data_IF_185332072194
#
_entry.id   IF_185332072194
#
_cell.length_a   1.000
_cell.length_b   1.000
_cell.length_c   1.000
_cell.angle_alpha   90.00
_cell.angle_beta   90.00
_cell.angle_gamma   90.00
#
_symmetry.space_group_name_H-M   'P 1'
#
loop_
_entity.id
_entity.type
_entity.pdbx_description
1 polymer ?
#
# COMPACT_ATOMS: atom_id res chain seq x y z
N UNK A 1 -21.50 -21.56 -9.79
CA UNK A 1 -21.06 -21.01 -9.56
C UNK A 1 -19.57 -20.81 -8.70
N UNK A 2 -18.69 -20.47 -8.95
CA UNK A 2 -17.38 -21.21 -8.36
C UNK A 2 -17.14 -20.31 -7.41
N UNK A 3 -17.18 -20.70 -6.24
CA UNK A 3 -16.94 -19.78 -4.68
C UNK A 3 -15.06 -19.47 -4.80
N UNK A 4 -15.13 -18.05 -5.50
CA UNK A 4 -14.11 -17.52 -5.60
C UNK A 4 -12.80 -17.49 -4.41
N UNK A 5 -12.08 -18.67 -3.91
CA UNK A 5 -10.95 -18.82 -3.25
C UNK A 5 -9.94 -18.00 -3.39
N UNK A 6 -9.22 -16.90 -2.93
CA UNK A 6 -7.84 -16.57 -3.77
C UNK A 6 -7.08 -18.22 -4.50
N UNK A 7 -6.34 -17.73 -5.47
CA UNK A 7 -5.77 -18.96 -5.95
C UNK A 7 -4.32 -19.50 -5.32
N UNK A 8 -3.99 -18.48 -4.40
CA UNK A 8 -2.72 -18.96 -3.48
C UNK A 8 -2.82 -17.97 -1.88
N UNK A 9 -2.40 -18.59 -1.19
CA UNK A 9 -2.29 -17.68 0.29
C UNK A 9 -1.24 -16.92 0.23
N UNK A 10 -1.55 -15.33 0.28
CA UNK A 10 -0.56 -14.23 0.35
C UNK A 10 -0.66 -13.47 -0.63
N UNK A 11 -1.67 -13.91 -1.73
CA UNK A 11 -2.11 -12.90 -3.32
C UNK A 11 -2.38 -11.69 -2.58
N UNK A 12 -2.35 -10.08 -3.23
CA UNK A 12 -2.68 -9.09 -2.88
C UNK A 12 -4.01 -9.13 -3.51
N UNK A 13 -4.88 -8.30 -2.31
CA UNK A 13 -6.41 -8.58 -2.64
C UNK A 13 -6.94 -6.83 -3.05
N UNK A 14 -5.79 -6.41 -3.58
CA UNK A 14 -5.98 -4.38 -3.62
C UNK A 14 -7.18 -4.44 -4.44
N UNK A 15 -7.03 -5.24 -5.79
CA UNK A 15 -7.96 -5.10 -6.65
C UNK A 15 -10.00 -5.21 -6.69
N UNK A 16 -9.74 -5.96 -4.83
CA UNK A 16 -11.19 -6.62 -4.46
C UNK A 16 -11.56 -5.66 -3.85
N UNK A 17 -13.05 -6.11 -3.38
CA UNK A 17 -13.71 -5.17 -2.41
C UNK A 17 -13.30 -5.70 -0.75
N UNK A 18 -13.31 -4.96 -0.40
CA UNK A 18 -13.28 -4.84 1.56
C UNK A 18 -14.18 -5.85 2.51
N UNK A 19 -13.58 -6.70 3.03
CA UNK A 19 -14.18 -7.54 3.79
C UNK A 19 -15.11 -7.24 4.92
N UNK A 20 -16.54 -6.39 5.10
CA UNK A 20 -16.93 -6.32 5.77
C UNK A 20 -17.15 -6.77 6.98
N UNK A 21 -16.98 -8.25 6.95
CA UNK A 21 -17.22 -9.24 7.87
C UNK A 21 -16.27 -9.07 8.94
N UNK A 22 -14.43 -9.03 7.93
CA UNK A 22 -13.34 -8.67 8.82
C UNK A 22 -13.42 -7.51 9.69
N UNK A 23 -14.01 -6.63 9.58
CA UNK A 23 -13.83 -5.37 9.88
C UNK A 23 -14.65 -5.36 11.85
N UNK A 24 -15.57 -6.26 11.38
CA UNK A 24 -16.32 -6.41 12.69
C UNK A 24 -15.87 -8.14 13.22
N UNK A 25 -14.96 -8.52 13.24
CA UNK A 25 -14.13 -9.43 13.70
C UNK A 25 -14.88 -11.01 13.43
N UNK A 26 -16.26 -11.02 12.43
CA UNK A 26 -16.65 -12.08 12.34
C UNK A 26 -16.31 -13.46 11.17
N UNK A 27 -15.25 -12.61 10.18
CA UNK A 27 -14.94 -13.45 9.01
C UNK A 27 -14.09 -14.45 9.39
N UNK A 28 -14.80 -15.96 9.11
CA UNK A 28 -14.14 -16.86 9.32
C UNK A 28 -12.93 -17.57 8.60
N UNK A 29 -12.65 -17.15 6.97
CA UNK A 29 -12.13 -17.05 6.06
C UNK A 29 -10.86 -16.99 6.02
N UNK A 30 -10.01 -15.83 7.34
CA UNK A 30 -8.98 -15.52 7.39
C UNK A 30 -8.18 -14.94 6.13
N UNK A 31 -7.20 -15.61 5.82
CA UNK A 31 -6.06 -15.38 4.71
C UNK A 31 -6.63 -15.80 3.02
N UNK A 32 -7.34 -16.99 3.25
CA UNK A 32 -8.26 -17.30 2.02
C UNK A 32 -9.31 -16.33 1.75
N UNK A 33 -9.61 -15.54 2.71
CA UNK A 33 -11.36 -14.89 2.65
C UNK A 33 -10.75 -13.97 0.43
N UNK A 34 -11.94 -13.95 -0.45
CA UNK A 34 -11.44 -13.17 -1.38
C UNK A 34 -11.89 -11.62 -1.65
N UNK A 35 -11.88 -11.49 0.03
CA UNK A 35 -12.40 -9.51 0.22
C UNK A 35 -11.17 -9.27 0.73
N UNK A 36 -10.51 -8.27 0.38
CA UNK A 36 -9.32 -7.71 1.19
C UNK A 36 -10.12 -7.04 2.52
N UNK A 37 -8.47 -7.62 3.39
CA UNK A 37 -8.83 -7.53 5.38
C UNK A 37 -7.84 -6.26 5.22
N UNK A 38 -8.27 -5.39 5.74
CA UNK A 38 -7.48 -3.91 6.36
C UNK A 38 -7.06 -4.34 7.43
N UNK A 39 -6.02 -4.31 7.81
CA UNK A 39 -4.96 -4.45 8.65
C UNK A 39 -4.36 -3.11 9.13
N UNK A 40 -4.76 -2.10 9.74
CA UNK A 40 -4.09 -1.47 10.60
C UNK A 40 -4.58 0.07 9.40
N UNK A 41 -3.97 1.25 10.38
CA UNK A 41 -3.94 2.28 9.13
C UNK A 41 -2.71 2.37 8.80
N UNK A 42 -2.30 2.20 7.36
CA UNK A 42 -1.22 2.36 6.94
C UNK A 42 -0.32 3.65 6.19
N UNK A 43 0.29 3.97 6.96
CA UNK A 43 0.75 6.03 6.75
C UNK A 43 1.56 6.28 5.91
N UNK A 44 2.01 5.19 4.97
CA UNK A 44 2.67 5.15 3.44
C UNK A 44 2.68 4.09 2.49
N UNK A 45 2.44 4.50 1.26
CA UNK A 45 2.39 3.90 -0.04
C UNK A 45 3.91 2.84 -0.05
N UNK A 46 2.82 1.45 -0.44
CA UNK A 46 4.08 0.67 -0.73
C UNK A 46 4.51 0.44 -2.27
N UNK A 47 5.80 1.76 -2.28
CA UNK A 47 6.48 0.94 -3.37
C UNK A 47 6.66 -0.27 -4.31
N UNK A 48 6.91 -1.24 -3.40
CA UNK A 48 6.44 -2.37 -4.30
C UNK A 48 5.67 -2.99 -4.82
N UNK A 49 4.17 -2.69 -4.26
CA UNK A 49 2.95 -2.50 -5.41
C UNK A 49 2.21 -1.76 -6.22
N UNK A 50 3.15 -0.36 -6.68
CA UNK A 50 2.86 0.60 -7.48
C UNK A 50 3.49 -0.28 -8.79
N UNK A 51 4.67 -1.28 -8.50
CA UNK A 51 4.99 -1.87 -9.36
C UNK A 51 4.61 -3.75 -9.40
N UNK A 52 3.59 -3.25 -9.06
CA UNK A 52 2.79 -5.06 -8.90
C UNK A 52 4.09 -6.36 -8.60
N UNK A 53 4.98 -5.87 -7.39
CA UNK A 53 5.84 -6.66 -6.79
C UNK A 53 5.89 -7.04 -5.56
N UNK A 54 4.71 -6.46 -4.80
CA UNK A 54 4.96 -7.05 -3.74
C UNK A 54 4.49 -8.54 -3.33
N UNK A 55 5.06 -9.39 -2.44
CA UNK A 55 5.12 -10.31 -2.08
C UNK A 55 3.93 -10.82 -0.55
N UNK A 56 3.90 -9.64 0.12
CA UNK A 56 3.50 -9.87 1.16
C UNK A 56 2.00 -9.17 1.06
N UNK A 57 1.49 -8.97 -0.02
CA UNK A 57 -0.12 -9.11 0.10
C UNK A 57 -1.10 -8.30 1.04
N UNK A 58 -2.10 -8.44 1.11
CA UNK A 58 -2.65 -8.06 2.13
C UNK A 58 -1.83 -7.60 3.81
N UNK A 59 -1.12 -8.59 3.85
CA UNK A 59 -0.17 -8.52 5.16
C UNK A 59 0.65 -7.73 5.01
N UNK A 60 1.19 -6.55 3.84
CA UNK A 60 1.93 -5.60 3.72
C UNK A 60 1.72 -4.68 4.82
N UNK A 61 2.57 -4.48 5.56
CA UNK A 61 3.14 -2.59 6.74
C UNK A 61 2.55 -1.86 5.82
N UNK A 62 2.64 -1.87 4.62
CA UNK A 62 2.64 -0.73 3.66
C UNK A 62 1.68 -0.47 2.83
N UNK A 63 0.94 0.61 2.65
CA UNK A 63 -0.57 0.80 1.93
C UNK A 63 -0.40 0.19 0.22
N UNK A 64 -1.11 -0.59 0.56
CA UNK A 64 -1.55 -0.90 -1.27
C UNK A 64 -2.99 -0.08 -1.66
N UNK A 65 -2.70 1.05 -1.56
CA UNK A 65 -3.50 2.16 -2.54
C UNK A 65 -3.10 3.73 -3.01
N UNK A 66 -3.80 3.86 -4.11
CA UNK A 66 -3.44 4.74 -4.64
C UNK A 66 -3.33 6.15 -4.02
N UNK A 67 -2.40 6.84 -3.37
CA UNK A 67 -2.76 8.20 -2.57
C UNK A 67 -1.42 8.76 -2.64
N UNK A 68 -1.77 10.07 -3.50
CA UNK A 68 -0.66 10.97 -3.61
C UNK A 68 -0.22 11.54 -2.07
N UNK A 69 -0.66 11.90 -1.05
CA UNK A 69 -0.67 12.36 -0.08
C UNK A 69 -0.24 11.68 0.88
N UNK A 70 0.32 10.54 0.41
CA UNK A 70 0.73 9.13 1.51
C UNK A 70 1.97 8.55 0.52
N UNK A 71 2.37 9.37 -0.46
CA UNK A 71 3.65 8.67 -1.46
C UNK A 71 5.00 8.53 -0.85
N UNK A 72 6.02 7.81 -0.22
CA UNK A 72 6.90 7.85 0.53
C UNK A 72 7.56 9.11 -0.46
N UNK A 73 8.54 9.34 0.41
CA UNK A 73 9.52 10.78 -0.59
C UNK A 73 10.61 10.14 -1.66
N UNK A 74 10.56 11.08 -2.48
CA UNK A 74 11.46 11.23 -3.91
C UNK A 74 13.17 10.66 -2.92
N UNK A 75 13.41 9.92 -3.20
CA UNK A 75 14.86 9.68 -2.49
C UNK A 75 16.17 10.65 -3.02
N UNK A 76 15.69 10.68 -4.86
CA UNK A 76 16.75 11.80 -5.67
C UNK A 76 16.51 12.92 -5.01
N UNK A 77 15.44 13.60 -4.70
CA UNK A 77 15.39 14.60 -4.45
C UNK A 77 15.36 15.13 -3.12
N UNK A 78 15.24 14.28 -2.42
CA UNK A 78 16.13 14.23 -0.53
C UNK A 78 17.30 14.19 -0.79
N UNK A 79 17.75 13.59 -1.53
CA UNK A 79 19.25 13.88 -1.13
C UNK A 79 19.92 14.48 -2.08
N UNK A 80 19.24 14.87 -3.09
CA UNK A 80 20.12 15.49 -4.16
C UNK A 80 19.73 17.03 -4.58
N UNK A 81 18.42 17.35 -3.81
CA UNK A 81 17.55 18.72 -4.44
C UNK A 81 17.37 18.85 -5.79
N UNK A 82 17.15 17.82 -6.73
CA UNK A 82 16.83 17.47 -7.78
C UNK A 82 16.45 15.94 -8.48
N UNK A 83 15.09 16.42 -9.34
CA UNK A 83 14.63 14.70 -9.82
C UNK A 83 14.72 15.34 -10.83
N UNK A 84 14.79 14.31 -11.80
CA UNK A 84 14.64 14.15 -14.02
C UNK A 84 13.22 14.34 -14.01
N UNK A 85 12.69 13.27 -13.20
CA UNK A 85 11.03 12.99 -13.48
C UNK A 85 10.11 13.98 -13.30
N UNK A 86 9.62 14.79 -14.17
CA UNK A 86 8.72 16.04 -13.99
C UNK A 86 7.03 15.54 -13.71
N UNK A 87 6.74 14.47 -13.68
CA UNK A 87 5.48 13.87 -13.18
C UNK A 87 6.04 12.48 -12.19
N UNK A 88 7.04 13.02 -11.30
CA UNK A 88 7.13 12.44 -10.25
C UNK A 88 6.54 11.66 -9.57
N UNK A 89 6.09 10.86 -8.93
CA UNK A 89 4.75 10.90 -8.27
C UNK A 89 5.00 10.62 -6.43
N UNK A 90 6.64 11.03 -6.09
CA UNK A 90 7.01 11.00 -4.88
C UNK A 90 7.20 12.38 -4.38
N UNK A 91 6.78 12.34 -3.12
CA UNK A 91 6.66 13.26 -2.07
C UNK A 91 8.09 13.98 -2.67
N UNK A 92 8.15 15.54 -3.17
CA UNK A 92 9.53 16.26 -3.33
C UNK A 92 9.28 17.10 -1.65
N UNK A 93 9.57 16.78 -0.67
CA UNK A 93 9.96 17.27 0.62
C UNK A 93 11.60 18.16 0.84
N UNK A 94 11.35 19.22 1.17
CA UNK A 94 12.38 20.24 0.71
C UNK A 94 13.17 19.83 2.25
N UNK A 95 14.18 19.63 2.66
CA UNK A 95 15.21 18.68 3.96
C UNK A 95 15.10 20.19 5.00
N UNK A 96 15.69 20.98 4.14
CA UNK A 96 15.63 22.45 4.90
C UNK A 96 14.50 22.40 5.92
N UNK A 97 13.07 22.27 5.49
CA UNK A 97 11.98 22.58 5.79
C UNK A 97 11.97 21.17 7.34
N UNK A 98 12.65 20.27 7.23
CA UNK A 98 12.52 19.14 8.19
C UNK A 98 13.26 19.95 9.53
N UNK A 99 14.16 20.37 9.58
CA UNK A 99 15.28 20.99 10.57
C UNK A 99 14.57 22.18 11.70
N UNK A 100 13.40 22.75 11.19
CA UNK A 100 12.34 23.37 12.43
C UNK A 100 11.49 22.04 13.82
N UNK A 101 12.52 21.75 14.18
CA UNK A 101 12.15 21.96 15.76
C UNK A 101 13.31 21.68 16.74
#
# INVERSE_FOLDING_TARGET
MMLDVVAFPGMDKSGRGVCVRNEQGTCQMGAVCPLRHIVGDKAVVCKHWLRGLCKKGDQCEFLHEYDLSKMPECFFFSKYMACSNRECPFRHIDPESKIKD
#
